data_IF_720086681070
#
_entry.id   IF_720086681070
#
_cell.length_a   1.000
_cell.length_b   1.000
_cell.length_c   1.000
_cell.angle_alpha   90.00
_cell.angle_beta   90.00
_cell.angle_gamma   90.00
#
_symmetry.space_group_name_H-M   'P 1'
#
loop_
_entity.id
_entity.type
_entity.pdbx_description
1 polymer ?
#
# COMPACT_ATOMS: atom_id res chain seq x y z
N UNK A 1 -10.10 22.18 -3.80
CA UNK A 1 -9.60 20.97 -2.37
C UNK A 1 -8.20 20.43 -3.59
N UNK A 2 -7.25 19.82 -3.05
CA UNK A 2 -6.32 18.91 -3.45
C UNK A 2 -6.79 17.80 -3.32
N UNK A 3 -5.60 16.62 -3.80
CA UNK A 3 -5.50 15.13 -3.66
C UNK A 3 -5.98 14.79 -2.26
N UNK A 4 -7.11 13.96 -2.04
CA UNK A 4 -6.67 12.98 -0.95
C UNK A 4 -7.01 11.88 -0.45
N UNK A 5 -6.48 11.52 0.35
CA UNK A 5 -6.62 9.71 0.86
C UNK A 5 -7.79 9.56 2.52
N UNK A 6 -8.17 8.38 2.53
CA UNK A 6 -9.35 7.32 3.19
C UNK A 6 -8.42 7.57 4.49
N UNK A 7 -9.39 7.83 5.47
CA UNK A 7 -9.04 7.91 7.08
C UNK A 7 -8.41 6.05 7.01
N UNK A 8 -9.16 5.13 6.53
CA UNK A 8 -8.87 3.85 6.73
C UNK A 8 -7.34 3.97 6.35
N UNK A 9 -6.30 4.67 5.19
CA UNK A 9 -5.28 4.31 5.23
C UNK A 9 -4.21 5.09 6.37
N UNK A 10 -5.03 6.25 6.48
CA UNK A 10 -4.45 7.62 7.16
C UNK A 10 -3.91 7.26 8.79
N UNK A 11 -4.94 6.86 8.81
CA UNK A 11 -4.82 5.96 10.53
C UNK A 11 -4.26 5.12 10.90
N UNK A 12 -3.52 3.86 9.80
CA UNK A 12 -2.42 3.20 9.87
C UNK A 12 -1.31 4.34 10.10
N UNK A 13 -0.94 4.99 9.35
CA UNK A 13 0.14 6.33 9.54
C UNK A 13 0.18 6.72 11.11
N UNK A 14 -0.87 7.22 11.44
CA UNK A 14 -1.17 7.81 12.79
C UNK A 14 -0.98 6.91 14.05
N UNK A 15 -1.36 5.60 13.60
CA UNK A 15 -0.69 4.35 14.50
C UNK A 15 0.65 4.11 15.12
N UNK A 16 1.38 4.16 13.77
CA UNK A 16 2.76 4.06 13.50
C UNK A 16 3.06 5.01 14.15
N UNK A 17 2.83 5.69 13.82
CA UNK A 17 3.72 7.15 15.01
C UNK A 17 3.16 7.03 16.76
N UNK A 18 1.97 6.41 16.78
CA UNK A 18 1.24 6.66 18.54
C UNK A 18 2.22 5.50 18.94
N UNK A 19 2.73 4.36 18.49
CA UNK A 19 2.89 3.18 18.76
C UNK A 19 4.81 3.60 19.37
N UNK A 20 4.91 4.66 18.61
CA UNK A 20 6.50 4.92 19.07
C UNK A 20 6.10 6.42 20.41
N UNK A 21 5.91 5.86 21.88
CA UNK A 21 6.46 6.68 23.01
C UNK A 21 7.73 6.84 23.39
N UNK A 22 8.73 6.13 22.94
CA UNK A 22 10.46 6.88 22.88
C UNK A 22 10.50 7.72 22.13
N UNK A 23 9.69 8.59 20.70
CA UNK A 23 10.02 9.47 20.04
C UNK A 23 8.96 10.77 20.62
N UNK A 24 9.89 11.95 20.56
CA UNK A 24 9.38 13.63 21.00
C UNK A 24 9.05 13.87 19.47
N UNK A 25 7.30 13.70 19.04
CA UNK A 25 7.59 13.64 17.79
C UNK A 25 7.20 15.48 17.44
N UNK A 26 7.50 16.27 18.33
CA UNK A 26 7.30 18.01 18.52
C UNK A 26 8.52 18.50 17.53
N UNK A 27 9.63 17.23 16.96
CA UNK A 27 10.99 17.59 17.39
C UNK A 27 11.26 16.87 15.23
N UNK A 28 9.77 16.37 14.81
CA UNK A 28 9.74 15.66 13.67
C UNK A 28 8.65 16.11 12.44
N UNK A 29 7.31 16.59 13.22
CA UNK A 29 6.00 16.81 12.68
C UNK A 29 6.06 18.28 13.08
N UNK A 30 5.25 19.30 11.81
CA UNK A 30 4.62 20.29 11.44
C UNK A 30 3.61 20.40 13.05
N UNK A 31 3.44 21.41 13.46
CA UNK A 31 2.32 22.02 14.10
C UNK A 31 0.90 21.55 13.91
N UNK A 32 0.38 21.33 12.87
CA UNK A 32 -0.39 21.40 12.00
C UNK A 32 -0.35 19.43 12.55
N UNK A 33 0.53 18.91 11.63
CA UNK A 33 0.07 17.32 11.60
C UNK A 33 0.42 17.00 13.31
N UNK A 34 1.17 17.51 13.62
CA UNK A 34 0.66 17.07 15.20
C UNK A 34 -0.76 16.85 15.93
N UNK A 35 -1.16 17.35 15.76
CA UNK A 35 -3.16 17.43 15.94
C UNK A 35 -3.63 16.00 15.10
N UNK A 36 -2.93 15.66 14.52
CA UNK A 36 -3.80 14.32 14.29
C UNK A 36 -3.01 12.34 15.13
N UNK A 37 -2.53 13.35 15.97
CA UNK A 37 -2.19 12.51 17.17
C UNK A 37 -2.79 12.59 18.41
N UNK A 38 -3.42 13.61 18.53
CA UNK A 38 -4.13 13.49 19.36
C UNK A 38 -5.65 13.75 19.28
N UNK A 39 -6.26 13.84 18.18
CA UNK A 39 -7.45 13.40 17.14
C UNK A 39 -7.92 12.10 17.18
N UNK A 40 -8.92 11.71 17.24
CA UNK A 40 -9.99 10.31 16.41
C UNK A 40 -9.92 10.85 15.33
N UNK A 41 -9.07 9.75 14.52
CA UNK A 41 -9.47 9.49 12.92
C UNK A 41 -10.90 9.11 12.45
N UNK A 42 -11.23 9.59 11.93
CA UNK A 42 -12.58 8.57 11.59
C UNK A 42 -12.27 7.84 9.87
N UNK A 43 -12.40 6.77 10.18
CA UNK A 43 -11.92 5.82 9.14
C UNK A 43 -12.61 6.40 7.21
N UNK A 44 -13.78 6.89 7.92
CA UNK A 44 -14.80 7.12 6.25
C UNK A 44 -14.40 8.99 5.64
N UNK A 45 -13.47 9.24 6.72
CA UNK A 45 -13.16 10.59 6.41
C UNK A 45 -12.14 10.74 5.31
N UNK A 46 -12.16 12.39 4.55
CA UNK A 46 -11.31 12.49 3.66
C UNK A 46 -10.07 12.94 4.41
N UNK A 47 -8.96 13.01 4.32
CA UNK A 47 -7.35 13.65 4.51
C UNK A 47 -6.83 14.28 3.78
N UNK A 48 -6.23 15.28 3.68
CA UNK A 48 -4.97 15.75 2.69
C UNK A 48 -4.07 14.65 2.37
N UNK A 49 -3.99 14.60 0.90
CA UNK A 49 -2.88 13.65 0.85
C UNK A 49 -1.37 14.35 1.32
N UNK A 50 -1.02 15.68 0.84
CA UNK A 50 -0.08 16.38 1.55
C UNK A 50 -0.04 16.22 3.04
N UNK A 51 -0.70 16.28 3.97
CA UNK A 51 -0.58 15.65 5.43
C UNK A 51 0.04 13.77 4.90
N UNK A 52 -0.77 13.04 4.44
CA UNK A 52 -0.09 11.93 4.35
C UNK A 52 0.96 11.74 3.86
N UNK A 53 1.58 12.46 2.81
CA UNK A 53 3.00 12.39 2.77
C UNK A 53 3.93 13.39 3.88
N UNK A 54 3.66 14.31 4.72
CA UNK A 54 4.75 14.50 5.59
C UNK A 54 4.94 13.46 6.83
N UNK A 55 3.58 12.68 6.89
CA UNK A 55 3.49 11.95 7.92
C UNK A 55 4.91 10.56 7.54
N UNK A 56 4.27 10.07 5.89
CA UNK A 56 5.04 9.09 5.12
C UNK A 56 6.80 9.61 5.41
N UNK A 57 7.15 10.48 5.61
CA UNK A 57 8.68 11.13 5.44
C UNK A 57 8.82 11.02 6.61
N UNK A 58 7.87 11.29 7.88
CA UNK A 58 8.76 11.17 8.86
C UNK A 58 8.76 9.73 9.55
N UNK A 59 7.72 8.55 8.87
CA UNK A 59 7.54 7.31 9.36
C UNK A 59 8.82 6.79 8.69
N UNK A 60 9.54 6.94 7.29
CA UNK A 60 10.62 6.93 6.28
C UNK A 60 11.73 6.73 7.13
N UNK A 61 11.89 7.98 7.54
CA UNK A 61 13.45 8.69 8.23
C UNK A 61 13.62 8.33 9.45
N UNK A 62 12.57 8.16 10.92
CA UNK A 62 12.34 7.81 11.94
C UNK A 62 12.49 6.73 12.66
N UNK A 63 11.01 5.81 11.90
CA UNK A 63 10.96 4.71 11.94
C UNK A 63 11.43 3.55 11.36
N UNK A 64 11.52 4.28 10.30
CA UNK A 64 11.91 2.69 9.10
C UNK A 64 13.96 3.00 8.93
N UNK A 65 14.02 3.90 9.80
CA UNK A 65 15.80 4.73 9.56
C UNK A 65 16.14 4.47 7.84
N UNK A 66 15.24 4.89 7.14
CA UNK A 66 15.21 4.81 5.55
C UNK A 66 15.36 3.75 4.51
N UNK A 67 15.44 2.18 5.49
CA UNK A 67 15.17 1.24 5.05
C UNK A 67 13.70 1.21 4.15
N UNK A 68 13.44 0.97 2.80
CA UNK A 68 12.54 0.78 2.05
C UNK A 68 12.24 -0.82 2.24
N UNK A 69 13.13 -1.78 3.08
CA UNK A 69 12.54 -3.45 2.88
C UNK A 69 11.51 -3.19 4.26
N UNK A 70 11.61 -2.27 5.27
CA UNK A 70 11.00 -2.39 6.14
C UNK A 70 9.80 -1.81 5.78
N UNK A 71 9.44 -0.23 4.95
CA UNK A 71 8.29 -0.26 4.48
C UNK A 71 7.69 -1.15 3.51
N UNK A 72 8.01 -1.69 2.79
CA UNK A 72 7.79 -3.03 2.16
C UNK A 72 7.21 -4.33 2.95
N UNK A 73 7.92 -4.61 4.19
CA UNK A 73 7.20 -5.13 5.21
C UNK A 73 5.96 -5.06 5.60
N UNK A 74 5.74 -3.73 6.09
CA UNK A 74 4.85 -2.70 6.66
C UNK A 74 3.72 -3.17 5.77
N UNK A 75 3.78 -3.00 4.47
CA UNK A 75 2.91 -3.23 3.31
C UNK A 75 2.14 -4.60 3.28
N UNK A 76 2.84 -5.31 3.27
CA UNK A 76 3.01 -7.00 3.55
C UNK A 76 1.79 -7.49 4.89
N UNK A 77 1.56 -6.13 5.56
CA UNK A 77 1.24 -6.47 6.86
C UNK A 77 -0.29 -5.90 6.77
N UNK A 78 -0.58 -4.90 6.05
CA UNK A 78 -2.20 -4.09 5.48
C UNK A 78 -2.89 -5.23 5.21
N UNK A 79 -2.52 -6.51 4.29
CA UNK A 79 -3.23 -7.30 3.34
C UNK A 79 -4.14 -7.86 4.39
N UNK A 80 -3.80 -8.41 5.30
CA UNK A 80 -4.94 -8.98 6.39
C UNK A 80 -5.87 -8.06 7.34
N UNK A 81 -5.93 -7.03 7.50
CA UNK A 81 -6.65 -6.20 8.43
C UNK A 81 -7.63 -5.59 7.26
N UNK A 82 -7.08 -5.09 5.99
CA UNK A 82 -7.77 -4.62 4.95
C UNK A 82 -8.90 -5.83 4.62
N UNK A 83 -8.73 -6.89 4.21
CA UNK A 83 -9.14 -8.46 3.65
C UNK A 83 -10.58 -8.64 5.03
N UNK A 84 -9.92 -8.45 5.82
CA UNK A 84 -10.98 -8.14 6.97
C UNK A 84 -12.47 -6.91 7.27
N UNK A 85 -12.15 -6.11 6.64
CA UNK A 85 -12.89 -4.40 6.47
C UNK A 85 -13.71 -4.60 5.26
N UNK A 86 -12.76 -5.90 4.11
CA UNK A 86 -13.53 -5.77 2.58
C UNK A 86 -13.76 -7.20 2.63
N UNK A 87 -14.76 -8.04 3.27
CA UNK A 87 -15.34 -9.29 2.79
C UNK A 87 -15.37 -9.89 1.43
N UNK A 88 -14.32 -11.02 0.96
CA UNK A 88 -14.26 -11.13 -0.52
C UNK A 88 -12.92 -10.15 -1.34
N UNK A 89 -12.41 -9.31 -0.25
CA UNK A 89 -10.97 -9.00 -1.33
C UNK A 89 -10.33 -10.27 -1.29
N UNK A 90 -10.29 -11.34 -0.70
CA UNK A 90 -9.17 -12.43 -1.34
C UNK A 90 -10.17 -14.09 -1.45
N UNK A 91 -9.55 -14.27 -2.44
CA UNK A 91 -10.23 -15.27 -3.13
C UNK A 91 -9.28 -16.78 -3.12
N UNK A 92 -9.39 -17.54 -2.16
CA UNK A 92 -8.78 -18.54 -2.34
C UNK A 92 -8.21 -19.47 -3.53
N UNK A 93 -6.97 -19.54 -3.77
CA UNK A 93 -6.52 -19.96 -4.90
C UNK A 93 -6.76 -19.46 -6.36
N UNK A 94 -7.50 -18.12 -6.09
CA UNK A 94 -7.54 -17.35 -7.40
C UNK A 94 -6.60 -15.91 -7.17
N UNK A 95 -5.68 -15.66 -7.16
CA UNK A 95 -4.44 -14.50 -7.32
C UNK A 95 -5.87 -13.19 -8.15
N UNK A 96 -5.67 -13.86 -9.15
CA UNK A 96 -6.01 -13.07 -10.63
C UNK A 96 -7.26 -12.30 -9.96
N UNK A 97 -8.11 -13.14 -9.53
CA UNK A 97 -9.71 -12.64 -9.51
C UNK A 97 -9.72 -11.50 -7.37
N UNK A 98 -8.73 -11.78 -6.79
CA UNK A 98 -8.06 -10.83 -6.00
C UNK A 98 -7.83 -9.84 -6.58
N UNK A 99 -7.02 -9.62 -7.22
CA UNK A 99 -6.36 -8.34 -8.01
C UNK A 99 -7.35 -7.49 -8.43
N UNK A 100 -8.42 -8.54 -9.20
CA UNK A 100 -9.65 -7.72 -9.99
C UNK A 100 -10.54 -6.93 -8.46
N UNK A 101 -10.94 -7.40 -7.81
CA UNK A 101 -11.70 -6.78 -6.52
C UNK A 101 -11.21 -6.09 -5.92
N UNK A 102 -9.46 -5.69 -5.57
CA UNK A 102 -8.84 -4.94 -5.32
C UNK A 102 -8.32 -3.45 -6.48
N UNK A 103 -8.64 -3.67 -7.70
CA UNK A 103 -8.91 -3.03 -8.35
C UNK A 103 -10.18 -1.74 -8.90
N UNK A 104 -11.45 -2.92 -8.38
CA UNK A 104 -12.80 -2.31 -7.71
C UNK A 104 -12.58 -1.45 -6.43
N UNK A 105 -12.24 -1.82 -5.49
CA UNK A 105 -12.09 -1.39 -4.11
C UNK A 105 -11.27 -0.66 -4.38
N UNK A 106 -9.90 0.04 -5.08
CA UNK A 106 -8.72 1.14 -4.60
C UNK A 106 -9.54 2.49 -4.77
N UNK A 107 -10.57 2.52 -5.57
CA UNK A 107 -11.43 4.02 -5.80
C UNK A 107 -12.02 4.41 -4.13
N UNK A 108 -12.11 3.46 -2.84
CA UNK A 108 -12.91 3.97 -1.81
C UNK A 108 -11.85 4.67 -1.44
N UNK A 109 -10.07 4.18 -1.47
CA UNK A 109 -8.74 4.52 -0.48
C UNK A 109 -8.60 6.15 -0.79
N UNK A 110 -8.22 6.59 -2.48
CA UNK A 110 -7.99 7.98 -2.85
C UNK A 110 -9.06 8.82 -3.62
N UNK A 111 -9.02 9.90 -3.89
CA UNK A 111 -10.40 10.43 -4.50
C UNK A 111 -9.60 10.89 -5.95
N UNK A 112 -8.40 10.27 -6.04
CA UNK A 112 -7.61 10.37 -7.66
C UNK A 112 -7.03 8.79 -8.01
N UNK A 113 -6.42 8.40 -8.99
CA UNK A 113 -5.91 7.85 -9.17
C UNK A 113 -4.74 7.38 -9.17
N UNK A 114 -4.48 6.98 -7.83
CA UNK A 114 -3.11 6.57 -6.70
C UNK A 114 -2.59 5.55 -7.54
N UNK A 115 -3.23 4.19 -7.60
CA UNK A 115 -3.10 3.23 -8.65
C UNK A 115 -3.49 2.20 -9.25
N UNK A 116 -3.32 2.26 -10.49
CA UNK A 116 -4.28 1.73 -12.04
C UNK A 116 -3.59 0.48 -11.84
N UNK A 117 -4.73 -0.88 -12.15
CA UNK A 117 -4.24 -2.01 -12.94
C UNK A 117 -4.02 -1.71 -14.95
N UNK A 118 -3.04 -1.88 -15.40
CA UNK A 118 -2.70 -1.82 -16.29
C UNK A 118 -3.00 -2.65 -17.48
N UNK A 119 -2.39 -3.84 -16.84
CA UNK A 119 -2.88 -5.27 -17.63
C UNK A 119 -2.46 -6.28 -16.25
N UNK A 120 -3.68 -7.34 -16.72
CA UNK A 120 -3.83 -8.27 -15.60
C UNK A 120 -3.90 -9.63 -16.49
N UNK A 121 -2.86 -10.64 -16.80
CA UNK A 121 -3.02 -11.86 -16.73
C UNK A 121 -2.89 -13.04 -16.00
N UNK A 122 -3.27 -14.42 -16.44
CA UNK A 122 -3.13 -15.15 -15.33
C UNK A 122 -1.64 -15.49 -14.31
N UNK A 123 -0.70 -14.80 -14.60
CA UNK A 123 0.69 -15.01 -14.01
C UNK A 123 1.09 -13.90 -13.77
N UNK A 124 0.69 -12.89 -13.87
CA UNK A 124 0.95 -11.16 -14.08
C UNK A 124 0.40 -10.24 -14.09
N UNK A 125 0.46 -9.31 -12.96
CA UNK A 125 0.05 -7.71 -12.97
C UNK A 125 0.94 -6.56 -13.53
N UNK A 126 0.33 -5.64 -13.94
CA UNK A 126 1.12 -4.64 -14.20
C UNK A 126 0.41 -3.51 -13.52
N UNK A 127 0.67 -2.80 -12.81
CA UNK A 127 -0.11 -1.57 -12.13
C UNK A 127 1.13 -0.15 -12.60
N UNK A 128 0.50 1.13 -12.89
CA UNK A 128 0.76 2.26 -13.05
C UNK A 128 0.69 3.01 -11.60
N UNK A 129 1.19 3.34 -10.88
CA UNK A 129 1.93 4.31 -9.34
C UNK A 129 2.08 5.59 -9.58
N UNK A 130 0.80 6.47 -9.49
CA UNK A 130 1.16 7.70 -9.31
C UNK A 130 0.68 8.50 -7.82
N UNK A 131 1.21 8.72 -7.10
CA UNK A 131 0.68 9.51 -5.89
C UNK A 131 0.82 11.07 -5.52
N UNK A 132 1.30 11.20 -6.88
CA UNK A 132 1.99 12.69 -7.08
C UNK A 132 2.51 13.48 -5.81
N UNK A 133 3.02 12.80 -5.05
CA UNK A 133 4.56 13.03 -4.30
C UNK A 133 5.46 13.44 -4.14
N UNK A 134 6.58 14.06 -3.30
CA UNK A 134 8.06 14.59 -4.24
C UNK A 134 8.65 13.00 -3.61
N UNK A 135 9.87 12.64 -4.86
CA UNK A 135 10.02 11.75 -5.27
C UNK A 135 10.70 10.90 -3.53
N UNK A 136 11.16 11.47 -2.46
CA UNK A 136 11.72 10.41 -1.29
C UNK A 136 10.10 9.64 -0.98
N UNK A 137 8.91 10.32 -0.95
CA UNK A 137 7.89 10.17 -0.54
C UNK A 137 7.16 8.96 -1.37
N UNK A 138 7.44 9.58 -2.74
CA UNK A 138 6.83 8.54 -4.18
C UNK A 138 7.59 7.05 -3.53
N UNK A 139 8.92 7.29 -3.91
CA UNK A 139 9.49 5.71 -3.04
C UNK A 139 9.22 4.88 -2.17
N UNK A 140 9.10 5.80 -1.03
CA UNK A 140 8.31 4.85 -0.09
C UNK A 140 7.17 4.51 0.16
N UNK A 141 6.04 5.06 0.04
CA UNK A 141 4.68 4.59 -0.84
C UNK A 141 4.90 3.76 -1.94
N UNK A 142 5.62 3.82 -2.76
CA UNK A 142 5.69 2.59 -4.02
C UNK A 142 6.17 1.20 -2.94
N UNK A 143 7.12 1.42 -2.93
CA UNK A 143 7.69 -0.16 -2.23
C UNK A 143 6.70 -0.24 -0.60
N UNK A 144 5.92 -0.05 -0.34
CA UNK A 144 4.66 -0.20 0.91
C UNK A 144 3.54 -0.81 0.01
N UNK A 145 3.14 -0.23 -1.53
CA UNK A 145 2.27 -0.73 -2.08
C UNK A 145 3.05 -2.35 -2.96
N UNK A 146 4.44 -2.14 -3.39
CA UNK A 146 4.43 -3.57 -3.47
C UNK A 146 4.82 -4.41 -2.40
N UNK A 147 5.10 -4.34 -1.29
CA UNK A 147 4.58 -5.20 -0.09
C UNK A 147 3.23 -5.71 -0.33
N UNK A 148 2.03 -4.24 -0.30
CA UNK A 148 0.91 -5.11 -0.07
C UNK A 148 0.31 -5.79 -1.18
N UNK A 149 1.08 -5.57 -2.72
CA UNK A 149 0.72 -6.85 -3.43
C UNK A 149 1.17 -7.97 -3.91
N UNK A 150 2.46 -8.57 -3.20
CA UNK A 150 3.47 -9.30 -2.97
C UNK A 150 2.66 -10.01 -2.47
N UNK A 151 1.61 -9.85 -0.84
CA UNK A 151 0.96 -10.05 0.07
C UNK A 151 -0.25 -10.99 -0.26
N UNK A 152 -0.66 -9.95 -1.44
CA UNK A 152 -2.35 -10.13 -2.12
C UNK A 152 -2.37 -11.36 -2.59
N UNK A 153 -1.22 -11.00 -3.19
CA UNK A 153 -0.74 -12.00 -4.42
C UNK A 153 -0.63 -14.06 -3.41
N UNK A 154 0.36 -13.56 -2.09
CA UNK A 154 0.52 -15.01 -1.50
C UNK A 154 -0.32 -15.41 -0.88
N UNK A 155 -0.49 -15.08 -0.30
CA UNK A 155 -2.24 -15.11 0.52
C UNK A 155 -3.99 -15.80 -0.65
N UNK A 156 -3.66 -15.21 -1.99
CA UNK A 156 -4.47 -15.57 -2.55
C UNK A 156 -3.82 -16.93 -3.12
N UNK A 157 -2.93 -17.61 -2.89
CA UNK A 157 -2.75 -19.29 -3.54
C UNK A 157 -1.45 -18.99 -4.23
N UNK A 158 -0.56 -17.67 -4.76
CA UNK A 158 0.15 -17.71 -5.56
C UNK A 158 1.16 -18.10 -4.89
N UNK A 159 2.01 -18.71 -5.90
CA UNK A 159 3.33 -19.15 -5.84
C UNK A 159 4.87 -18.48 -6.35
N UNK A 160 5.93 -18.62 -5.74
CA UNK A 160 7.40 -17.95 -6.50
C UNK A 160 7.00 -16.48 -6.70
N UNK A 161 6.10 -15.78 -5.83
CA UNK A 161 5.80 -14.68 -6.36
C UNK A 161 6.87 -13.54 -6.43
N UNK A 162 7.24 -13.00 -7.29
CA UNK A 162 8.01 -11.86 -7.49
C UNK A 162 7.55 -10.49 -7.84
N UNK A 163 7.89 -9.54 -6.98
CA UNK A 163 7.82 -8.06 -7.40
C UNK A 163 8.62 -7.53 -8.09
N UNK A 164 8.84 -6.24 -9.15
CA UNK A 164 9.43 -5.62 -9.68
C UNK A 164 9.25 -4.25 -9.95
N UNK A 165 9.53 -3.07 -9.57
CA UNK A 165 10.03 -1.64 -10.66
C UNK A 165 10.37 -1.52 -11.79
N UNK A 166 9.48 -1.88 -13.23
CA UNK A 166 9.98 -1.17 -14.49
C UNK A 166 10.66 -0.01 -14.85
N UNK A 167 9.77 1.05 -14.26
CA UNK A 167 10.02 2.51 -14.33
C UNK A 167 9.62 2.71 -12.96
N UNK A 168 10.21 3.71 -12.44
CA UNK A 168 10.27 4.68 -11.21
C UNK A 168 10.49 6.18 -11.29
N UNK A 169 8.95 6.72 -10.68
CA UNK A 169 9.22 7.81 -10.63
C UNK A 169 9.94 9.10 -10.03
N UNK A 170 10.13 8.59 -9.07
CA UNK A 170 11.81 9.36 -8.25
C UNK A 170 13.28 8.96 -9.02
N UNK A 171 12.58 8.29 -10.19
CA UNK A 171 14.27 8.18 -10.48
C UNK A 171 14.07 8.55 -12.12
N UNK A 172 13.02 9.98 -12.24
CA UNK A 172 12.77 10.67 -13.35
C UNK A 172 11.86 9.85 -14.28
N UNK A 173 11.50 8.35 -13.95
CA UNK A 173 9.84 8.56 -15.07
C UNK A 173 9.08 9.03 -15.05
N UNK A 174 8.17 9.37 -15.96
CA UNK A 174 6.76 10.19 -15.42
C UNK A 174 5.83 9.67 -14.73
N UNK A 175 5.93 8.02 -14.28
CA UNK A 175 5.18 7.35 -13.44
C UNK A 175 5.71 5.86 -12.85
N UNK A 176 5.56 5.80 -12.20
CA UNK A 176 6.02 4.30 -11.51
C UNK A 176 5.05 2.87 -11.78
N UNK A 177 6.08 1.94 -12.62
CA UNK A 177 5.45 0.84 -13.18
C UNK A 177 5.99 -0.32 -12.06
N UNK A 178 4.93 -1.02 -11.45
CA UNK A 178 5.12 -2.01 -10.58
C UNK A 178 4.57 -3.63 -11.24
N UNK A 179 5.27 -4.31 -11.18
CA UNK A 179 5.19 -5.79 -12.37
C UNK A 179 5.17 -6.81 -10.85
N UNK A 180 4.04 -7.61 -10.86
CA UNK A 180 4.21 -8.67 -9.81
C UNK A 180 3.50 -10.03 -11.02
N UNK A 181 4.61 -11.04 -10.44
CA UNK A 181 4.47 -11.88 -11.40
C UNK A 181 4.71 -13.54 -10.34
N UNK A 182 3.51 -14.74 -10.79
CA UNK A 182 3.66 -15.19 -9.86
C UNK A 182 3.19 -17.28 -10.66
N UNK A 183 3.44 -17.98 -9.72
CA UNK A 183 3.10 -19.41 -10.63
C UNK A 183 1.75 -19.45 -9.92
N UNK A 184 0.82 -19.77 -10.87
CA UNK A 184 -0.35 -20.52 -10.63
C UNK A 184 0.00 -21.73 -9.53
N UNK A 185 -0.74 -21.80 -8.31
CA UNK A 185 -1.49 -23.16 -7.53
C UNK A 185 -1.37 -23.78 -7.96
N UNK A 186 -0.75 -25.29 -8.22
CA UNK A 186 -1.01 -26.25 -8.69
C UNK A 186 -2.05 -26.83 -7.63
N UNK A 187 -2.83 -27.22 -9.16
CA UNK A 187 -4.29 -27.56 -8.68
C UNK A 187 -4.06 -29.20 -8.03
N UNK A 188 -3.95 -29.20 -6.57
CA UNK A 188 -4.11 -30.62 -5.98
C UNK A 188 -5.29 -31.44 -6.15
N UNK A 189 -5.34 -32.11 -7.59
CA UNK A 189 -6.28 -32.74 -8.16
C UNK A 189 -7.18 -33.84 -6.65
N UNK A 190 -8.51 -33.10 -6.34
CA UNK A 190 -8.85 -33.72 -5.48
C UNK A 190 -9.94 -35.11 -5.80
N UNK A 191 -9.06 -36.09 -6.58
CA UNK A 191 -9.07 -37.15 -7.30
C UNK A 191 -8.58 -38.43 -6.40
N UNK A 192 -8.92 -38.61 -5.43
CA UNK A 192 -8.66 -39.90 -4.24
C UNK A 192 -9.57 -39.74 -3.34
N UNK A 193 -11.18 -40.21 -3.26
CA UNK A 193 -11.76 -41.08 -2.84
C UNK A 193 -13.14 -41.29 -2.75
#
# INVERSE_FOLDING_TARGET
MGPQVRGSLFLDYVRMLKARRDVDWRRHLAPEDLGYLEQRIDLEAWYPMAAFERLGIVILNVIARGDHGAVRAWGRQTVLPLAALHGGLLVKDDPRESLMRFHVLRRTFFDFEAANVTRLDDSEVRMRIAYGMSPTAEEAASYQTMGFFDRLVELAGGEEVRARFEEQAWRGAKTTTLVVSWRQPTRRDSKSQ
#
